data_IF_026811586297
#
_entry.id   IF_026811586297
#
_cell.length_a   1.000
_cell.length_b   1.000
_cell.length_c   1.000
_cell.angle_alpha   90.00
_cell.angle_beta   90.00
_cell.angle_gamma   90.00
#
_symmetry.space_group_name_H-M   'P 1'
#
loop_
_entity.id
_entity.type
_entity.pdbx_description
1 polymer ?
#
# COMPACT_ATOMS: atom_id res chain seq x y z
N UNK A 1 -0.25 16.17 -5.25
CA UNK A 1 -0.94 14.73 -5.85
C UNK A 1 -1.59 13.93 -5.37
N UNK A 2 -2.37 12.91 -5.59
CA UNK A 2 -3.20 12.15 -5.67
C UNK A 2 -2.15 10.74 -5.62
N UNK A 3 -2.78 9.94 -4.60
CA UNK A 3 -2.26 8.77 -4.58
C UNK A 3 -1.71 7.74 -5.86
N UNK A 4 -2.87 7.87 -6.97
CA UNK A 4 -2.83 7.32 -8.42
C UNK A 4 -1.02 8.12 -8.86
N UNK A 5 -1.10 9.35 -9.26
CA UNK A 5 -0.46 10.22 -9.10
C UNK A 5 1.23 9.80 -8.72
N UNK A 6 1.23 9.80 -7.31
CA UNK A 6 2.58 9.34 -6.62
C UNK A 6 3.18 8.11 -7.01
N UNK A 7 1.65 6.85 -7.21
CA UNK A 7 2.25 6.07 -7.72
C UNK A 7 3.16 5.76 -8.87
N UNK A 8 2.90 6.65 -9.79
CA UNK A 8 3.33 7.12 -11.39
C UNK A 8 4.63 7.53 -11.13
N UNK A 9 4.61 8.58 -10.50
CA UNK A 9 5.57 9.21 -10.25
C UNK A 9 6.92 8.02 -9.40
N UNK A 10 6.86 7.39 -8.23
CA UNK A 10 7.90 6.23 -7.97
C UNK A 10 7.85 5.54 -8.92
N UNK A 11 6.99 4.84 -9.95
CA UNK A 11 7.74 3.60 -10.81
C UNK A 11 8.47 4.52 -11.95
N UNK A 12 8.08 5.95 -12.23
CA UNK A 12 9.07 6.49 -13.04
C UNK A 12 10.20 6.97 -12.77
N UNK A 13 10.40 7.31 -11.32
CA UNK A 13 11.84 7.37 -10.67
C UNK A 13 12.66 5.52 -10.47
N UNK A 14 11.49 4.59 -10.68
CA UNK A 14 12.09 3.21 -10.68
C UNK A 14 11.98 2.86 -9.23
N UNK A 15 10.93 3.17 -7.95
CA UNK A 15 10.69 2.39 -7.17
C UNK A 15 10.08 1.25 -8.03
N UNK A 16 10.13 -0.32 -7.05
CA UNK A 16 9.96 -1.47 -8.01
C UNK A 16 8.82 -2.36 -6.56
N UNK A 17 7.90 -2.95 -7.46
CA UNK A 17 7.06 -3.95 -6.40
C UNK A 17 6.35 -3.19 -4.71
N UNK A 18 6.33 -3.41 -3.95
CA UNK A 18 5.88 -3.14 -2.86
C UNK A 18 5.93 -1.70 -2.80
N UNK A 19 7.30 -1.51 -2.80
CA UNK A 19 7.81 -0.15 -3.03
C UNK A 19 7.22 1.20 -3.39
N UNK A 20 6.47 1.23 -4.47
CA UNK A 20 5.78 1.90 -5.34
C UNK A 20 4.54 2.18 -4.33
N UNK A 21 4.09 1.37 -3.70
CA UNK A 21 2.87 1.69 -2.74
C UNK A 21 3.17 2.02 -1.44
N UNK A 22 4.61 1.80 -0.80
CA UNK A 22 4.65 2.38 0.19
C UNK A 22 5.47 3.78 0.32
N UNK A 23 5.69 4.15 -1.26
CA UNK A 23 6.44 5.45 -1.49
C UNK A 23 5.60 6.53 -1.54
N UNK A 24 4.10 6.15 -2.51
CA UNK A 24 3.16 6.76 -2.81
C UNK A 24 2.74 7.00 -0.79
N UNK A 25 2.29 6.20 -0.46
CA UNK A 25 1.87 6.02 1.06
C UNK A 25 2.38 7.23 2.17
N UNK A 26 4.14 6.98 1.79
CA UNK A 26 4.74 7.59 2.88
C UNK A 26 4.50 9.16 2.35
N UNK A 27 4.61 9.39 0.59
CA UNK A 27 4.50 10.77 0.29
C UNK A 27 3.00 11.54 0.80
N UNK A 28 1.89 10.75 0.74
CA UNK A 28 0.52 11.22 1.26
C UNK A 28 0.64 11.57 2.79
N UNK A 29 1.76 10.94 3.26
CA UNK A 29 1.23 10.73 5.13
C UNK A 29 2.08 12.11 5.19
N UNK A 30 3.45 12.59 4.74
CA UNK A 30 4.47 13.45 5.07
C UNK A 30 4.17 14.87 4.16
N UNK A 31 3.53 14.82 3.24
CA UNK A 31 2.67 16.30 2.90
C UNK A 31 1.68 16.47 2.23
N UNK A 32 0.27 15.27 2.86
CA UNK A 32 -0.55 15.45 1.72
C UNK A 32 -0.54 15.40 0.15
N UNK A 33 0.21 14.80 -0.17
CA UNK A 33 0.92 14.92 -1.50
C UNK A 33 1.38 16.79 -2.13
N UNK A 34 1.55 17.11 -1.71
CA UNK A 34 2.06 18.80 -2.29
C UNK A 34 3.62 18.27 -2.02
N UNK A 35 3.77 18.98 -3.68
CA UNK A 35 5.32 18.67 -3.58
C UNK A 35 6.26 20.43 -3.22
N UNK A 36 5.09 21.10 -2.83
CA UNK A 36 5.70 22.75 -2.53
C UNK A 36 5.83 22.55 -0.88
N UNK A 37 5.45 21.39 0.05
CA UNK A 37 5.13 21.73 1.19
C UNK A 37 6.62 21.95 1.58
N UNK A 38 6.72 22.83 2.60
CA UNK A 38 8.03 22.72 3.93
C UNK A 38 7.64 22.63 5.28
N UNK A 39 8.43 21.90 5.86
CA UNK A 39 8.52 21.65 7.25
C UNK A 39 9.94 21.96 7.77
N UNK A 40 9.64 21.85 9.21
CA UNK A 40 10.68 22.16 9.88
C UNK A 40 11.74 23.33 9.87
N UNK A 41 11.24 24.03 9.29
CA UNK A 41 11.36 25.59 9.42
C UNK A 41 11.79 26.25 10.81
N UNK A 42 12.05 25.75 11.60
CA UNK A 42 12.47 26.43 12.89
C UNK A 42 13.06 25.49 13.53
N UNK A 43 13.28 24.51 13.08
CA UNK A 43 14.80 23.19 13.54
C UNK A 43 15.95 23.05 12.25
N UNK A 44 16.01 24.19 12.09
CA UNK A 44 17.15 25.01 11.00
C UNK A 44 18.88 25.03 12.11
N UNK A 45 19.79 24.57 11.98
CA UNK A 45 20.83 25.09 12.13
C UNK A 45 22.31 25.15 11.08
N UNK A 46 23.36 25.03 11.89
CA UNK A 46 24.75 25.09 10.54
C UNK A 46 24.80 24.01 9.92
N UNK A 47 24.18 22.72 9.98
CA UNK A 47 24.10 21.48 9.05
C UNK A 47 23.06 21.21 8.25
N UNK A 48 22.00 21.42 8.60
CA UNK A 48 20.24 21.35 8.61
C UNK A 48 19.41 22.19 7.97
N UNK A 49 18.99 22.34 6.97
CA UNK A 49 17.98 23.16 7.15
C UNK A 49 16.69 22.71 6.93
N UNK A 50 15.47 23.90 6.18
CA UNK A 50 13.87 22.87 6.44
C UNK A 50 14.24 21.68 6.11
N UNK A 51 12.51 21.37 5.72
CA UNK A 51 12.46 19.70 4.80
C UNK A 51 11.30 20.31 3.79
N UNK A 52 11.89 19.44 2.47
CA UNK A 52 10.64 20.16 1.57
C UNK A 52 9.97 18.49 0.87
N UNK A 53 9.18 19.09 0.19
CA UNK A 53 8.05 18.38 -0.67
C UNK A 53 7.85 17.09 -0.38
N UNK A 54 7.15 16.01 -1.31
CA UNK A 54 6.52 15.10 -1.44
C UNK A 54 6.91 14.09 -0.09
N UNK A 55 8.19 13.88 0.05
CA UNK A 55 8.65 12.91 1.28
C UNK A 55 9.15 13.34 2.55
N UNK A 56 9.05 14.96 2.40
CA UNK A 56 9.73 15.93 3.51
C UNK A 56 10.86 15.47 4.04
N UNK A 57 11.34 16.17 2.65
CA UNK A 57 13.44 15.54 2.96
C UNK A 57 14.19 16.83 3.42
N UNK A 58 14.45 16.45 4.93
CA UNK A 58 15.52 16.95 5.87
C UNK A 58 16.95 18.12 4.49
N UNK A 59 16.39 18.93 4.32
CA UNK A 59 18.07 19.58 3.50
C UNK A 59 19.04 19.60 4.19
N UNK A 60 20.20 19.86 3.48
CA UNK A 60 21.61 20.19 4.08
C UNK A 60 22.14 21.41 3.75
N UNK A 61 22.56 22.17 4.40
CA UNK A 61 23.17 23.56 3.96
C UNK A 61 24.54 23.26 3.23
N UNK A 62 25.19 21.88 3.22
CA UNK A 62 26.49 21.81 2.50
C UNK A 62 26.12 20.78 1.89
N UNK A 63 25.52 20.35 1.26
CA UNK A 63 25.56 18.69 0.83
C UNK A 63 26.81 18.03 -0.03
N UNK A 64 27.25 19.15 -0.70
CA UNK A 64 28.74 18.72 -1.28
C UNK A 64 29.35 18.04 -0.87
N UNK A 65 29.86 18.39 0.60
CA UNK A 65 30.27 17.86 1.91
C UNK A 65 30.42 16.57 2.20
N UNK A 66 29.12 15.78 1.38
CA UNK A 66 28.33 14.56 2.28
C UNK A 66 28.98 13.42 1.23
N UNK A 67 28.90 12.06 1.23
CA UNK A 67 28.24 11.28 0.38
C UNK A 67 26.83 11.01 -0.09
N UNK A 68 26.79 10.30 -1.22
CA UNK A 68 25.54 9.66 -1.54
C UNK A 68 24.89 8.54 -0.34
N UNK A 69 23.43 9.12 -0.03
CA UNK A 69 22.37 10.19 -0.48
C UNK A 69 22.56 11.51 -0.42
N UNK A 70 23.50 11.61 0.69
CA UNK A 70 23.14 12.82 1.33
C UNK A 70 23.99 14.46 0.34
N UNK A 71 24.35 13.85 -0.51
CA UNK A 71 24.59 14.55 -1.67
C UNK A 71 23.17 15.61 -2.68
N UNK A 72 22.17 14.43 -2.35
CA UNK A 72 21.03 14.61 -3.16
C UNK A 72 19.90 15.61 -2.49
N UNK A 73 20.33 16.00 -0.77
CA UNK A 73 19.64 16.83 0.11
C UNK A 73 19.51 18.12 0.10
N UNK A 74 19.27 18.89 -1.34
CA UNK A 74 19.80 20.07 -2.10
C UNK A 74 17.93 20.99 -1.38
N UNK A 75 17.83 22.15 -1.06
CA UNK A 75 16.68 22.17 -0.30
C UNK A 75 16.20 23.01 -2.23
N UNK A 76 16.48 23.93 -2.83
CA UNK A 76 15.70 24.35 -3.90
C UNK A 76 15.26 22.84 -4.68
N UNK A 77 16.09 21.97 -5.20
CA UNK A 77 15.89 20.67 -5.79
C UNK A 77 15.01 19.89 -5.32
N UNK A 78 14.68 19.70 -3.92
CA UNK A 78 14.02 19.33 -2.95
C UNK A 78 12.18 19.20 -3.46
N UNK A 79 11.58 20.48 -4.30
CA UNK A 79 10.55 21.20 -4.37
C UNK A 79 10.29 20.41 -6.05
N UNK A 80 10.68 19.66 -6.63
CA UNK A 80 10.71 19.73 -7.71
C UNK A 80 10.47 18.11 -7.15
N UNK A 81 9.28 17.41 -7.74
CA UNK A 81 8.79 16.37 -7.53
C UNK A 81 9.36 15.05 -7.50
N UNK A 82 10.04 15.15 -9.35
CA UNK A 82 11.16 14.30 -9.61
C UNK A 82 12.29 14.17 -8.45
N UNK A 83 12.55 15.17 -8.82
CA UNK A 83 13.88 15.07 -7.52
C UNK A 83 13.98 14.36 -6.15
N UNK A 84 12.81 15.19 -5.55
CA UNK A 84 12.16 14.86 -4.66
C UNK A 84 12.33 13.50 -4.23
N UNK A 85 11.74 12.63 -5.12
CA UNK A 85 11.72 11.00 -5.48
C UNK A 85 12.53 10.44 -5.48
N UNK A 86 13.53 11.10 -6.43
CA UNK A 86 14.82 10.19 -6.74
C UNK A 86 15.27 10.35 -5.52
N UNK A 87 15.40 11.16 -4.54
CA UNK A 87 16.02 11.38 -3.56
C UNK A 87 15.58 10.49 -2.11
N UNK A 88 14.13 10.43 -2.08
CA UNK A 88 13.71 9.86 -1.54
C UNK A 88 13.99 8.07 -1.49
N UNK A 89 14.01 7.64 -3.29
CA UNK A 89 14.55 6.53 -3.53
C UNK A 89 15.92 6.19 -2.73
N UNK A 90 17.01 7.27 -3.34
CA UNK A 90 18.67 6.82 -2.60
C UNK A 90 18.68 6.96 -1.58
N UNK A 91 17.83 7.83 -0.10
CA UNK A 91 17.84 7.18 1.33
C UNK A 91 16.83 5.96 1.42
N UNK A 92 15.99 5.68 1.26
CA UNK A 92 15.87 4.10 1.35
C UNK A 92 16.58 2.99 0.58
N UNK A 93 17.09 3.39 -0.06
CA UNK A 93 17.92 2.07 -0.94
C UNK A 93 18.99 2.44 0.58
N UNK A 94 19.56 3.75 0.73
CA UNK A 94 21.26 3.00 1.74
C UNK A 94 20.54 2.67 3.51
N UNK A 95 19.06 3.89 3.82
CA UNK A 95 18.79 3.04 5.21
C UNK A 95 17.80 2.40 5.38
N UNK A 96 16.95 2.98 4.85
CA UNK A 96 15.50 1.64 4.23
C UNK A 96 14.29 3.25 4.77
N UNK A 97 13.29 2.47 5.11
CA UNK A 97 12.05 3.74 4.75
C UNK A 97 12.28 3.76 6.48
N UNK A 98 12.82 3.21 7.40
CA UNK A 98 12.96 3.98 8.99
C UNK A 98 13.35 5.53 9.12
N UNK A 99 13.29 6.03 7.52
CA UNK A 99 14.34 7.31 7.55
C UNK A 99 12.77 8.43 7.80
N UNK A 100 12.00 7.95 7.26
CA UNK A 100 10.57 8.68 7.35
C UNK A 100 9.96 7.75 8.79
N UNK A 101 9.43 9.19 9.57
CA UNK A 101 8.57 9.06 10.52
C UNK A 101 7.09 8.23 10.82
N UNK A 102 6.38 8.73 9.74
CA UNK A 102 4.99 8.70 8.80
C UNK A 102 5.29 7.02 8.67
N UNK A 103 6.37 6.22 8.63
CA UNK A 103 6.60 4.92 7.98
C UNK A 103 6.69 4.12 9.34
N UNK A 104 7.74 4.71 10.16
CA UNK A 104 8.03 3.94 11.46
C UNK A 104 6.31 3.80 12.65
N UNK A 105 5.71 4.96 12.71
CA UNK A 105 4.73 5.11 13.54
C UNK A 105 3.44 4.07 12.63
N UNK A 106 3.62 3.76 11.58
CA UNK A 106 2.27 3.45 10.63
C UNK A 106 1.37 4.42 9.80
N UNK A 107 1.84 5.45 10.49
CA UNK A 107 0.65 7.03 9.64
C UNK A 107 0.42 6.42 8.06
N UNK A 108 1.60 6.12 7.52
CA UNK A 108 1.70 5.91 6.20
C UNK A 108 0.51 5.04 5.72
N UNK A 109 0.46 4.01 6.66
CA UNK A 109 -0.66 2.57 6.15
C UNK A 109 -2.25 3.08 6.09
N UNK A 110 -2.83 4.00 6.34
CA UNK A 110 -4.13 4.71 6.29
C UNK A 110 -3.76 5.05 4.73
N UNK A 111 -3.11 5.44 3.95
CA UNK A 111 -2.80 5.82 2.79
C UNK A 111 -2.32 4.35 1.92
N UNK A 112 -2.08 3.03 2.13
CA UNK A 112 -1.98 2.08 1.40
C UNK A 112 -2.94 1.68 0.85
N UNK A 113 -4.33 1.59 1.68
CA UNK A 113 -5.55 1.21 1.72
C UNK A 113 -5.57 2.03 0.01
N UNK A 114 -5.42 2.78 0.12
CA UNK A 114 -5.93 2.73 -1.61
C UNK A 114 -5.60 2.10 -3.02
N UNK A 115 -5.41 0.91 -2.64
CA UNK A 115 -4.47 -0.04 -3.02
C UNK A 115 -3.51 -1.14 -2.49
N UNK A 116 -4.16 -2.32 -1.98
CA UNK A 116 -4.07 -3.61 -2.07
C UNK A 116 -2.72 -3.57 -0.62
N UNK A 117 -3.36 -3.62 0.42
CA UNK A 117 -2.43 -3.96 1.80
C UNK A 117 -1.31 -5.05 1.64
N UNK A 118 -0.14 -4.72 1.42
CA UNK A 118 0.55 -5.71 2.45
C UNK A 118 1.25 -5.57 3.52
N UNK A 119 1.00 -5.83 4.95
CA UNK A 119 1.84 -5.35 5.96
C UNK A 119 1.24 -6.61 7.49
N UNK A 120 1.63 -7.86 7.14
CA UNK A 120 1.99 -8.13 8.57
C UNK A 120 0.55 -8.26 9.30
N UNK A 121 -0.91 -8.55 8.80
CA UNK A 121 -1.69 -8.81 9.31
C UNK A 121 -1.75 -10.70 9.65
N UNK A 122 -2.24 -10.65 10.29
CA UNK A 122 -2.57 -12.07 10.75
C UNK A 122 -3.94 -12.51 9.65
N UNK A 123 -4.60 -11.36 8.96
CA UNK A 123 -5.23 -11.73 8.00
C UNK A 123 -4.80 -11.08 6.54
N UNK A 124 -5.22 -11.85 5.51
CA UNK A 124 -4.87 -11.22 4.06
C UNK A 124 -5.46 -9.86 3.55
N UNK A 125 -5.05 -9.05 3.34
CA UNK A 125 -5.45 -8.09 2.64
C UNK A 125 -6.34 -8.32 1.56
N UNK A 126 -7.53 -7.43 1.21
CA UNK A 126 -8.76 -7.45 0.22
C UNK A 126 -7.53 -7.43 -1.13
N UNK A 127 -7.45 -8.47 -1.92
CA UNK A 127 -6.76 -8.16 -2.88
C UNK A 127 -7.22 -7.22 -4.18
N UNK A 128 -8.59 -6.94 -3.87
CA UNK A 128 -9.37 -5.97 -4.84
C UNK A 128 -10.40 -7.00 -5.89
N UNK A 129 -11.92 -6.66 -5.88
CA UNK A 129 -12.62 -7.07 -6.74
C UNK A 129 -12.62 -8.18 -7.71
N UNK A 130 -11.71 -7.48 -8.91
CA UNK A 130 -11.32 -7.75 -10.21
C UNK A 130 -10.09 -9.01 -9.94
N UNK A 131 -9.78 -9.24 -9.02
CA UNK A 131 -8.97 -10.52 -8.96
C UNK A 131 -9.87 -11.89 -8.56
N UNK A 132 -11.08 -11.62 -8.42
CA UNK A 132 -11.60 -12.93 -8.71
C UNK A 132 -12.61 -13.09 -9.63
N UNK A 133 -11.87 -13.64 -10.90
CA UNK A 133 -12.24 -14.22 -12.67
C UNK A 133 -12.33 -15.66 -12.28
N UNK A 134 -12.71 -16.19 -12.97
CA UNK A 134 -13.06 -18.07 -13.39
C UNK A 134 -11.68 -18.17 -13.92
N UNK A 135 -11.65 -19.24 -13.45
CA UNK A 135 -10.44 -19.81 -14.00
C UNK A 135 -8.61 -18.90 -12.53
N UNK A 136 -8.75 -18.34 -12.19
CA UNK A 136 -7.53 -17.38 -11.49
C UNK A 136 -7.24 -18.46 -10.07
N UNK A 137 -5.94 -18.93 -10.26
CA UNK A 137 -5.37 -20.07 -9.66
C UNK A 137 -4.59 -19.05 -8.53
N UNK A 138 -4.48 -19.37 -6.87
CA UNK A 138 -4.08 -18.82 -5.87
C UNK A 138 -4.19 -19.39 -4.33
N UNK A 139 -2.96 -19.44 -3.48
CA UNK A 139 -3.09 -19.39 -2.36
C UNK A 139 -4.27 -18.85 -1.45
N UNK A 140 -4.71 -17.49 -2.04
CA UNK A 140 -5.38 -16.87 -1.39
C UNK A 140 -6.88 -16.96 -1.91
N UNK A 141 -7.09 -17.86 -2.86
CA UNK A 141 -8.53 -18.86 -2.73
C UNK A 141 -8.38 -19.78 -1.88
N UNK A 142 -7.45 -20.73 -1.82
CA UNK A 142 -7.42 -21.75 -0.70
C UNK A 142 -7.65 -21.42 0.40
N UNK A 143 -7.02 -20.45 0.88
CA UNK A 143 -6.82 -19.67 1.87
C UNK A 143 -9.00 -19.08 2.48
N UNK A 144 -9.52 -18.64 1.54
CA UNK A 144 -11.08 -18.04 1.39
C UNK A 144 -11.87 -19.35 1.55
N UNK A 145 -11.79 -20.51 0.92
CA UNK A 145 -12.13 -21.60 0.51
C UNK A 145 -12.34 -22.10 2.01
N UNK A 146 -10.91 -22.67 2.67
CA UNK A 146 -11.41 -22.88 4.43
C UNK A 146 -11.69 -22.19 4.87
N UNK A 147 -11.90 -20.87 4.82
CA UNK A 147 -12.52 -19.61 5.37
C UNK A 147 -14.19 -19.98 5.51
N UNK A 148 -14.50 -19.85 3.95
CA UNK A 148 -16.05 -20.14 3.48
C UNK A 148 -16.59 -21.84 4.34
N UNK A 149 -16.00 -22.49 4.37
CA UNK A 149 -15.85 -23.94 4.75
C UNK A 149 -16.29 -23.78 6.83
N UNK A 150 -15.30 -23.26 7.12
CA UNK A 150 -15.57 -22.94 8.26
C UNK A 150 -16.44 -21.95 9.10
N UNK A 151 -16.95 -20.96 8.17
CA UNK A 151 -18.45 -19.87 8.62
C UNK A 151 -19.45 -21.00 8.05
N UNK A 152 -19.41 -21.99 7.69
CA UNK A 152 -20.53 -23.04 7.12
C UNK A 152 -21.44 -22.29 5.89
N UNK A 153 -20.97 -21.66 4.83
CA UNK A 153 -21.09 -20.99 3.96
C UNK A 153 -20.59 -21.84 2.44
N UNK A 154 -20.42 -23.07 2.97
CA UNK A 154 -19.50 -23.69 1.51
C UNK A 154 -20.91 -24.17 0.56
N UNK A 155 -20.87 -23.86 -0.60
CA UNK A 155 -21.64 -24.36 -1.70
C UNK A 155 -20.61 -25.53 -2.75
N UNK A 156 -19.68 -26.44 -2.28
CA UNK A 156 -18.51 -26.88 -3.40
C UNK A 156 -19.44 -28.24 -3.08
N UNK A 157 -19.23 -28.57 -4.92
CA UNK A 157 -19.40 -30.06 -5.17
C UNK A 157 -18.40 -31.22 -5.26
N UNK A 158 -17.18 -30.37 -5.07
CA UNK A 158 -16.12 -31.25 -4.88
C UNK A 158 -15.02 -30.06 -4.51
N UNK A 159 -13.85 -30.68 -3.75
CA UNK A 159 -12.59 -30.10 -3.12
C UNK A 159 -11.26 -29.77 -3.82
N UNK A 160 -11.91 -30.85 -5.03
CA UNK A 160 -10.96 -30.61 -6.50
C UNK A 160 -10.42 -29.43 -6.70
N UNK A 161 -9.45 -28.55 -6.87
CA UNK A 161 -9.28 -27.43 -7.50
C UNK A 161 -9.43 -26.25 -6.47
N UNK A 162 -9.79 -26.54 -5.42
CA UNK A 162 -9.66 -25.21 -4.20
C UNK A 162 -9.10 -23.92 -4.03
N UNK A 163 -8.11 -23.93 -4.67
CA UNK A 163 -7.12 -22.93 -5.21
C UNK A 163 -7.58 -22.40 -6.61
N UNK A 164 -8.71 -22.59 -7.10
CA UNK A 164 -9.09 -21.87 -8.50
C UNK A 164 -10.33 -21.68 -8.05
N UNK A 165 -10.45 -20.15 -8.47
CA UNK A 165 -11.73 -19.65 -8.57
C UNK A 165 -12.74 -19.81 -9.73
N UNK A 166 -13.83 -20.42 -9.32
CA UNK A 166 -14.94 -21.19 -9.95
C UNK A 166 -16.36 -20.56 -9.24
N UNK A 167 -16.96 -21.30 -9.57
CA UNK A 167 -18.77 -21.08 -9.74
C UNK A 167 -19.11 -21.92 -8.10
N UNK A 168 -18.71 -22.51 -7.75
CA UNK A 168 -18.48 -23.01 -6.47
C UNK A 168 -18.48 -21.92 -5.18
N UNK A 169 -17.16 -21.29 -5.45
CA UNK A 169 -17.18 -19.99 -4.44
C UNK A 169 -17.73 -19.29 -4.44
N UNK A 170 -18.15 -18.58 -5.78
CA UNK A 170 -19.09 -17.61 -6.23
C UNK A 170 -20.35 -17.62 -5.29
N UNK A 171 -20.98 -19.27 -5.20
CA UNK A 171 -22.35 -19.38 -4.71
C UNK A 171 -21.72 -19.13 -2.94
N UNK A 172 -20.74 -19.65 -2.69
CA UNK A 172 -20.36 -20.20 -1.28
C UNK A 172 -19.96 -18.40 -0.91
N UNK A 173 -19.51 -17.66 -2.00
CA UNK A 173 -18.92 -16.19 -0.94
C UNK A 173 -20.65 -15.50 -1.10
N UNK A 174 -21.66 -15.76 -1.88
CA UNK A 174 -22.65 -15.36 -1.65
C UNK A 174 -23.55 -15.37 -0.36
N UNK A 175 -23.29 -16.83 -0.09
CA UNK A 175 -23.85 -17.26 0.75
C UNK A 175 -23.13 -16.60 2.48
N UNK A 176 -22.11 -16.25 2.44
CA UNK A 176 -21.44 -15.35 2.98
C UNK A 176 -22.15 -14.37 3.25
N UNK A 177 -21.60 -13.98 2.01
CA UNK A 177 -22.41 -12.20 2.24
C UNK A 177 -24.37 -11.95 2.46
N UNK A 178 -24.85 -12.93 2.54
CA UNK A 178 -26.06 -13.41 3.05
C UNK A 178 -26.18 -13.44 4.43
N UNK A 179 -25.39 -14.33 4.88
CA UNK A 179 -25.12 -14.19 6.65
C UNK A 179 -24.16 -13.23 7.16
N UNK A 180 -23.87 -12.16 6.40
CA UNK A 180 -24.15 -11.06 6.92
C UNK A 180 -24.60 -9.91 6.77
N UNK A 181 -25.68 -10.56 6.47
CA UNK A 181 -27.02 -9.73 5.95
C UNK A 181 -26.87 -8.45 4.97
N UNK A 182 -26.08 -8.72 3.89
CA UNK A 182 -26.52 -8.17 2.85
C UNK A 182 -27.39 -8.46 1.61
N UNK A 183 -27.63 -7.75 0.65
CA UNK A 183 -28.84 -7.85 -0.09
C UNK A 183 -28.28 -7.35 -1.38
N UNK A 184 -29.07 -7.93 -2.17
CA UNK A 184 -29.03 -6.75 -3.14
C UNK A 184 -27.87 -6.98 -4.13
N UNK A 185 -27.32 -6.12 -5.02
CA UNK A 185 -25.73 -5.98 -5.49
C UNK A 185 -24.44 -6.10 -4.73
N UNK A 186 -25.22 -6.19 -3.35
CA UNK A 186 -24.20 -6.41 -2.15
C UNK A 186 -23.83 -7.45 -1.78
N UNK A 187 -24.83 -8.68 -2.23
CA UNK A 187 -24.70 -10.45 -1.90
C UNK A 187 -24.68 -10.79 -3.59
N UNK A 188 -23.80 -10.48 -4.30
CA UNK A 188 -23.41 -11.06 -5.43
C UNK A 188 -22.64 -12.06 -5.82
N UNK A 189 -21.75 -12.73 -4.51
CA UNK A 189 -21.04 -13.66 -4.79
C UNK A 189 -19.21 -13.32 -5.36
N UNK A 190 -19.06 -11.86 -5.63
CA UNK A 190 -17.51 -11.17 -5.74
C UNK A 190 -17.21 -11.05 -3.89
N UNK A 191 -16.16 -10.77 -4.09
CA UNK A 191 -15.62 -10.76 -2.56
C UNK A 191 -15.55 -8.64 -2.68
N UNK A 192 -16.56 -8.25 -1.86
CA UNK A 192 -16.23 -7.24 -1.64
C UNK A 192 -15.15 -6.60 -0.03
N UNK A 193 -14.50 -5.50 -0.30
CA UNK A 193 -13.41 -5.22 1.11
C UNK A 193 -14.27 -5.40 2.68
N UNK A 194 -15.58 -4.78 2.37
CA UNK A 194 -15.91 -5.19 3.78
C UNK A 194 -16.43 -6.59 4.55
N UNK A 195 -17.00 -7.24 3.16
CA UNK A 195 -17.02 -8.72 3.91
C UNK A 195 -15.84 -9.97 3.85
N UNK A 196 -14.66 -9.39 3.21
CA UNK A 196 -13.30 -10.15 3.15
C UNK A 196 -12.93 -9.82 4.12
N UNK A 197 -12.88 -8.32 4.63
CA UNK A 197 -12.46 -8.22 6.44
C UNK A 197 -13.01 -9.18 7.47
N UNK A 198 -14.42 -9.14 7.05
CA UNK A 198 -15.02 -9.74 8.09
C UNK A 198 -14.91 -11.49 8.39
N UNK A 199 -14.74 -12.30 6.92
CA UNK A 199 -13.71 -13.51 6.72
C UNK A 199 -12.79 -13.78 7.54
N UNK A 200 -12.14 -12.73 7.66
CA UNK A 200 -10.91 -13.40 8.69
C UNK A 200 -9.81 -14.27 7.75
N UNK A 201 -9.68 -14.55 5.80
CA UNK A 201 -8.89 -14.87 5.37
C UNK A 201 -7.34 -15.37 6.07
N UNK A 202 -6.43 -16.33 5.96
CA UNK A 202 -5.41 -16.27 6.58
C UNK A 202 -4.21 -15.37 5.47
N UNK A 203 -3.27 -14.88 6.29
CA UNK A 203 -2.14 -14.18 5.03
C UNK A 203 -1.26 -15.29 4.48
N UNK A 204 -0.90 -15.27 3.30
CA UNK A 204 -0.59 -16.59 2.42
C UNK A 204 -0.17 -16.06 1.54
#
# INVERSE_FOLDING_TARGET
MNLTELRTLATEVGFTGSDINIAAAVAMAESSGNPGAVGDENLVDNKWGPSFGLFQIRSLKHPEQFSPPDTLRIAGKLKDPVFNAKAAKAIKKAHGWNQWSTFTSGAYRQFMDGGSGSGSGKFEPFPGASFFHTGQRSPIITAMHNRLVAEDCNRYTSSRDADVWGSGDVKSYAAWQHKLHLSGPDADGIPGKSSWDKLHVPNV
#
